data_IF_172971483147
#
_entry.id   IF_172971483147
#
_cell.length_a   1.000
_cell.length_b   1.000
_cell.length_c   1.000
_cell.angle_alpha   90.00
_cell.angle_beta   90.00
_cell.angle_gamma   90.00
#
_symmetry.space_group_name_H-M   'P 1'
#
loop_
_entity.id
_entity.type
_entity.pdbx_description
1 polymer ?
#
# COMPACT_ATOMS: atom_id res chain seq x y z
N UNK A 1 -8.44 11.99 14.83
CA UNK A 1 -7.05 11.92 14.98
C UNK A 1 -7.33 10.69 15.87
N UNK A 2 -6.12 9.44 16.06
CA UNK A 2 -5.69 8.10 15.94
C UNK A 2 -6.71 8.09 17.35
N UNK A 3 -6.64 8.67 18.41
CA UNK A 3 -7.14 8.24 19.61
C UNK A 3 -8.50 8.66 19.81
N UNK A 4 -9.48 9.42 18.74
CA UNK A 4 -10.77 9.52 18.81
C UNK A 4 -11.76 8.58 18.58
N UNK A 5 -12.63 8.21 19.53
CA UNK A 5 -13.51 6.83 18.55
C UNK A 5 -14.58 7.89 17.77
N UNK A 6 -14.73 6.81 17.01
CA UNK A 6 -15.67 7.37 15.56
C UNK A 6 -17.17 6.99 16.33
N UNK A 7 -18.06 7.69 16.34
CA UNK A 7 -19.67 8.13 16.67
C UNK A 7 -20.23 7.20 15.44
N UNK A 8 -19.53 6.44 14.65
CA UNK A 8 -20.34 5.87 13.40
C UNK A 8 -19.71 5.37 12.25
N UNK A 9 -20.01 4.50 11.70
CA UNK A 9 -19.75 3.98 10.20
C UNK A 9 -19.63 5.47 8.92
N UNK A 10 -20.72 6.39 9.34
CA UNK A 10 -20.87 6.98 8.31
C UNK A 10 -20.66 8.24 8.75
N UNK A 11 -19.20 8.91 8.04
CA UNK A 11 -18.31 10.37 9.00
C UNK A 11 -17.70 10.67 8.30
N UNK A 12 -17.45 11.93 8.24
CA UNK A 12 -16.42 12.82 7.26
C UNK A 12 -14.90 12.16 7.42
N UNK A 13 -14.58 12.27 8.80
CA UNK A 13 -12.98 11.00 9.38
C UNK A 13 -12.82 10.52 8.37
N UNK A 14 -13.24 9.56 7.52
CA UNK A 14 -12.75 8.77 6.43
C UNK A 14 -12.14 9.36 5.93
N UNK A 15 -11.97 10.59 5.34
CA UNK A 15 -11.59 11.28 4.38
C UNK A 15 -10.05 11.81 5.02
N UNK A 16 -10.21 11.97 5.91
CA UNK A 16 -8.73 12.33 6.63
C UNK A 16 -7.59 10.82 6.73
N UNK A 17 -8.43 9.99 6.60
CA UNK A 17 -7.54 8.73 5.63
C UNK A 17 -7.37 8.93 4.47
N UNK A 18 -7.95 9.19 3.90
CA UNK A 18 -8.14 9.39 1.95
C UNK A 18 -8.77 8.68 1.39
N UNK A 19 -10.44 7.85 2.04
CA UNK A 19 -11.16 7.41 1.23
C UNK A 19 -12.16 8.60 1.07
N UNK A 20 -13.01 8.23 -0.42
CA UNK A 20 -13.44 9.02 -0.58
C UNK A 20 -15.22 8.93 -0.14
N UNK A 21 -15.47 10.35 0.55
CA UNK A 21 -16.73 10.33 0.85
C UNK A 21 -16.99 9.74 2.86
N UNK A 22 -17.73 10.51 2.76
CA UNK A 22 -18.34 9.43 4.35
C UNK A 22 -18.40 8.11 4.73
N UNK A 23 -18.64 7.32 4.11
CA UNK A 23 -18.71 6.13 3.91
C UNK A 23 -17.74 4.80 3.31
N UNK A 24 -16.52 4.59 3.88
CA UNK A 24 -15.71 3.39 3.16
C UNK A 24 -15.88 2.91 2.51
N UNK A 25 -17.09 2.52 2.68
CA UNK A 25 -17.38 0.86 2.21
C UNK A 25 -17.34 1.11 0.28
N UNK A 26 -17.77 2.46 -0.13
CA UNK A 26 -18.09 2.49 -1.59
C UNK A 26 -17.22 2.33 -2.41
N UNK A 27 -15.56 2.90 -1.54
CA UNK A 27 -14.09 2.20 -2.23
C UNK A 27 -13.57 1.01 -1.91
N UNK A 28 -14.60 -0.06 -0.96
CA UNK A 28 -13.77 -1.63 -1.17
C UNK A 28 -14.71 -2.46 -2.43
N UNK A 29 -15.75 -1.60 -3.32
CA UNK A 29 -16.26 -2.30 -4.66
C UNK A 29 -15.01 -3.07 -5.38
N UNK A 30 -13.77 -2.38 -5.69
CA UNK A 30 -13.06 -3.26 -6.18
C UNK A 30 -12.37 -4.46 -4.99
N UNK A 31 -11.50 -4.40 -4.61
CA UNK A 31 -11.05 -5.09 -3.56
C UNK A 31 -11.43 -5.92 -2.98
N UNK A 32 -12.64 -5.05 -2.22
CA UNK A 32 -13.24 -5.64 -1.39
C UNK A 32 -12.49 -6.27 0.00
N UNK A 33 -13.00 -7.18 0.70
CA UNK A 33 -11.95 -7.30 1.85
C UNK A 33 -10.61 -7.73 1.99
N UNK A 34 -10.11 -8.18 1.04
CA UNK A 34 -9.20 -8.36 0.83
C UNK A 34 -8.16 -6.83 0.95
N UNK A 35 -8.75 -5.59 0.36
CA UNK A 35 -8.12 -4.03 0.43
C UNK A 35 -8.30 -3.46 1.69
N UNK A 36 -9.59 -3.82 2.36
CA UNK A 36 -9.69 -3.77 4.10
C UNK A 36 -8.48 -4.47 4.47
N UNK A 37 -8.88 -5.92 4.17
CA UNK A 37 -7.17 -6.86 4.92
C UNK A 37 -5.76 -6.26 5.52
N UNK A 38 -5.74 -5.84 3.95
CA UNK A 38 -4.39 -4.96 3.43
C UNK A 38 -4.02 -3.80 4.18
N UNK A 39 -5.20 -2.99 3.88
CA UNK A 39 -4.62 -1.20 4.54
C UNK A 39 -4.82 -1.75 6.03
N UNK A 40 -5.37 -2.28 7.10
CA UNK A 40 -5.43 -2.91 8.12
C UNK A 40 -3.98 -3.83 8.46
N UNK A 41 -3.74 -4.43 7.97
CA UNK A 41 -2.12 -5.53 8.44
C UNK A 41 -1.14 -4.12 8.10
N UNK A 42 -1.12 -3.31 6.86
CA UNK A 42 -0.30 -2.18 7.17
C UNK A 42 -0.43 -1.61 7.79
N UNK A 43 -1.41 -1.04 8.71
CA UNK A 43 -1.24 0.07 9.90
C UNK A 43 -1.21 -0.62 11.25
N UNK A 44 -1.00 -1.91 11.35
CA UNK A 44 -0.96 -2.56 12.20
C UNK A 44 0.20 -3.43 13.11
N UNK A 45 0.79 -3.73 11.53
CA UNK A 45 2.14 -4.82 11.50
C UNK A 45 3.19 -4.10 11.28
N UNK A 46 3.05 -3.01 10.64
CA UNK A 46 3.85 -1.78 10.03
C UNK A 46 3.79 -0.55 10.67
N UNK A 47 3.01 0.13 11.84
CA UNK A 47 2.59 0.71 12.13
C UNK A 47 3.48 2.33 12.06
N UNK A 48 4.56 2.77 11.73
CA UNK A 48 5.57 3.53 11.73
C UNK A 48 5.69 3.51 10.36
N UNK A 49 5.76 2.49 9.25
CA UNK A 49 5.83 3.16 7.87
C UNK A 49 4.92 3.24 7.65
N UNK A 50 3.63 2.89 7.78
CA UNK A 50 2.10 3.57 7.34
C UNK A 50 1.85 4.84 8.06
N UNK A 51 2.16 5.26 9.37
CA UNK A 51 1.68 6.48 9.78
C UNK A 51 3.21 7.44 8.89
N UNK A 52 3.85 6.87 8.65
CA UNK A 52 5.10 7.91 7.74
C UNK A 52 4.21 8.26 6.56
N UNK A 53 3.66 7.15 5.57
CA UNK A 53 3.22 6.91 4.03
C UNK A 53 1.97 7.70 4.24
N UNK A 54 1.08 7.64 5.24
CA UNK A 54 -0.29 8.63 6.08
C UNK A 54 0.64 10.26 5.57
N UNK A 55 1.22 10.55 6.71
CA UNK A 55 2.12 11.74 6.63
C UNK A 55 2.38 12.55 5.00
N UNK A 56 2.78 11.52 4.29
CA UNK A 56 2.95 12.16 3.27
C UNK A 56 1.78 11.85 2.45
N UNK A 57 1.02 11.30 2.24
CA UNK A 57 -0.07 11.26 1.36
C UNK A 57 -1.28 12.87 1.87
N UNK A 58 -0.89 13.41 2.91
CA UNK A 58 -0.91 14.93 2.93
C UNK A 58 -0.11 15.67 2.92
N UNK A 59 1.16 15.84 1.84
CA UNK A 59 1.59 16.38 1.52
C UNK A 59 1.15 18.16 0.28
N UNK A 60 1.33 19.31 0.50
CA UNK A 60 0.59 20.33 0.20
C UNK A 60 0.21 20.59 -1.38
N UNK A 61 1.49 19.89 -1.87
CA UNK A 61 1.74 20.05 -3.05
C UNK A 61 2.11 18.43 -4.50
N UNK A 62 1.88 17.57 -3.29
CA UNK A 62 2.29 15.79 -3.64
C UNK A 62 1.58 14.92 -3.14
N UNK A 63 0.15 15.52 -2.23
CA UNK A 63 -0.49 14.43 -1.81
C UNK A 63 -1.40 13.88 -2.37
N UNK A 64 -2.15 12.69 -1.75
CA UNK A 64 -2.60 11.56 -2.35
C UNK A 64 -3.66 10.54 -1.71
N UNK A 65 -4.97 10.65 -1.96
CA UNK A 65 -5.83 9.50 -1.29
C UNK A 65 -4.97 8.53 -0.48
N UNK A 66 -4.31 8.46 0.62
CA UNK A 66 -3.71 6.91 1.34
C UNK A 66 -4.49 6.14 0.87
N UNK A 67 -5.90 5.80 1.46
CA UNK A 67 -7.27 4.47 1.29
C UNK A 67 -7.22 4.56 0.14
N UNK A 68 -7.60 5.29 -1.04
CA UNK A 68 -7.79 5.16 -2.72
C UNK A 68 -6.44 4.21 -2.93
N UNK A 69 -5.28 5.02 -2.72
CA UNK A 69 -3.63 4.21 -3.29
C UNK A 69 -3.56 2.75 -2.80
N UNK A 70 -3.71 3.01 -1.27
CA UNK A 70 -3.62 1.29 -0.97
C UNK A 70 -4.50 0.57 -1.65
N UNK A 71 -5.87 0.71 -1.88
CA UNK A 71 -6.79 -0.52 -2.20
C UNK A 71 -6.72 -0.37 -3.44
N UNK A 72 -6.33 0.49 -4.84
CA UNK A 72 -5.48 0.06 -5.34
C UNK A 72 -4.19 -0.69 -5.70
N UNK A 73 -3.23 -0.43 -4.61
CA UNK A 73 -2.22 -1.20 -4.68
C UNK A 73 -2.42 -2.54 -4.41
N UNK A 74 -3.55 -3.28 -3.61
CA UNK A 74 -3.79 -4.05 -3.54
C UNK A 74 -4.28 -5.34 -4.96
N UNK A 75 -4.68 -4.26 -5.78
CA UNK A 75 -5.17 -4.85 -7.08
C UNK A 75 -4.05 -5.23 -8.09
N UNK A 76 -2.98 -4.33 -7.78
CA UNK A 76 -1.66 -4.17 -8.39
C UNK A 76 -0.80 -5.91 -7.71
N UNK A 77 -0.80 -5.87 -6.25
CA UNK A 77 -0.21 -7.01 -6.00
C UNK A 77 -0.77 -8.20 -5.92
N UNK A 78 -1.59 -8.47 -6.41
CA UNK A 78 -3.24 -9.71 -6.67
C UNK A 78 -2.62 -9.74 -8.14
N UNK A 79 -2.49 -8.68 -8.87
CA UNK A 79 -2.44 -9.32 -10.43
C UNK A 79 -0.57 -9.39 -10.48
N UNK A 80 0.25 -9.19 -9.96
CA UNK A 80 1.16 -9.95 -9.84
C UNK A 80 1.52 -10.94 -9.25
N UNK A 81 0.61 -11.47 -8.65
CA UNK A 81 0.90 -12.65 -7.65
C UNK A 81 0.13 -13.76 -8.48
N UNK A 82 -1.23 -13.17 -9.40
CA UNK A 82 -2.06 -14.06 -10.26
C UNK A 82 -1.55 -14.61 -12.10
N UNK A 83 -0.69 -13.57 -12.31
CA UNK A 83 -0.05 -13.70 -13.51
C UNK A 83 1.90 -14.18 -13.02
N UNK A 84 1.85 -14.55 -11.98
CA UNK A 84 2.94 -15.41 -11.15
C UNK A 84 4.44 -14.87 -10.99
N UNK A 85 3.93 -13.05 -11.59
CA UNK A 85 5.23 -12.45 -11.27
C UNK A 85 5.72 -12.37 -9.61
N UNK A 86 4.94 -12.78 -8.86
CA UNK A 86 5.34 -12.45 -7.41
C UNK A 86 6.35 -13.63 -6.86
N UNK A 87 6.46 -14.56 -7.68
CA UNK A 87 6.69 -15.73 -7.56
C UNK A 87 7.89 -15.74 -6.36
N UNK A 88 9.07 -15.35 -7.22
CA UNK A 88 10.14 -15.15 -6.86
C UNK A 88 10.14 -14.34 -5.20
N UNK A 89 9.32 -13.82 -5.24
CA UNK A 89 8.90 -12.79 -3.48
C UNK A 89 8.90 -13.81 -2.67
N UNK A 90 7.35 -14.40 -2.96
CA UNK A 90 6.57 -15.33 -2.15
C UNK A 90 7.95 -16.49 -1.98
N UNK A 91 8.42 -17.05 -2.82
CA UNK A 91 9.43 -18.20 -2.46
C UNK A 91 10.34 -18.23 -2.14
N UNK A 92 11.30 -16.71 -2.22
CA UNK A 92 12.20 -16.11 -1.65
C UNK A 92 11.79 -15.58 0.10
N UNK A 93 10.57 -15.51 0.42
CA UNK A 93 10.16 -14.57 1.74
C UNK A 93 9.73 -16.29 2.59
N UNK A 94 8.91 -17.21 2.16
CA UNK A 94 8.05 -18.24 2.35
C UNK A 94 9.31 -19.57 2.73
N UNK A 95 9.78 -19.77 4.15
CA UNK A 95 10.40 -21.01 5.08
C UNK A 95 9.87 -21.91 4.54
N UNK A 96 8.41 -21.76 4.32
CA UNK A 96 7.32 -22.74 4.62
C UNK A 96 6.36 -22.86 3.48
N UNK A 97 5.15 -23.76 3.64
CA UNK A 97 3.75 -23.47 2.66
C UNK A 97 3.82 -22.21 3.05
N UNK A 98 3.45 -20.86 1.97
CA UNK A 98 2.99 -19.57 1.95
C UNK A 98 1.63 -19.17 2.37
N UNK A 99 1.58 -18.52 3.42
CA UNK A 99 0.02 -18.18 3.44
C UNK A 99 -0.25 -16.75 2.82
N UNK A 100 -1.81 -16.42 3.56
CA UNK A 100 -1.72 -14.91 3.04
C UNK A 100 -1.16 -13.79 3.57
N UNK A 101 -0.51 -14.13 4.77
CA UNK A 101 0.38 -12.93 5.27
C UNK A 101 1.67 -12.86 4.55
N UNK A 102 2.33 -13.18 3.61
CA UNK A 102 3.11 -13.41 2.79
C UNK A 102 2.72 -12.18 1.66
N UNK A 103 1.86 -12.65 1.18
CA UNK A 103 0.53 -11.49 0.52
C UNK A 103 0.45 -9.93 1.02
N UNK A 104 0.34 -9.83 2.31
CA UNK A 104 -0.16 -8.55 2.96
C UNK A 104 1.32 -7.70 3.11
N UNK A 105 2.40 -8.76 3.65
CA UNK A 105 3.79 -8.19 3.24
C UNK A 105 4.11 -7.55 2.31
N UNK A 106 3.97 -8.20 1.20
CA UNK A 106 4.28 -7.55 -0.01
C UNK A 106 3.50 -6.52 -0.20
N UNK A 107 2.18 -6.21 -0.34
CA UNK A 107 1.07 -5.52 0.04
C UNK A 107 1.93 -4.84 0.87
N UNK A 108 2.34 -4.32 1.80
CA UNK A 108 2.53 -3.57 2.59
C UNK A 108 4.27 -2.95 2.14
N UNK A 109 5.35 -4.07 1.70
CA UNK A 109 6.34 -3.28 0.89
C UNK A 109 6.10 -2.60 -0.73
N UNK A 110 5.04 -3.04 -1.36
CA UNK A 110 4.44 -2.29 -2.53
C UNK A 110 4.32 -0.70 -2.16
N UNK A 111 3.23 -0.52 -0.74
CA UNK A 111 2.34 0.72 -0.30
C UNK A 111 3.88 1.65 0.05
N UNK A 112 4.64 1.40 0.71
CA UNK A 112 5.81 1.79 1.46
C UNK A 112 6.83 2.15 0.19
N UNK A 113 7.33 1.54 -0.89
CA UNK A 113 8.20 1.62 -1.81
C UNK A 113 7.14 2.96 -2.93
N UNK A 114 6.06 2.90 -3.15
CA UNK A 114 5.04 3.51 -3.99
C UNK A 114 5.07 4.94 -3.29
N UNK A 115 4.74 5.04 -1.85
CA UNK A 115 4.95 6.17 -1.50
C UNK A 115 6.36 7.64 -2.03
N UNK A 116 7.45 6.47 -1.54
CA UNK A 116 9.02 6.69 -2.04
C UNK A 116 8.85 7.17 -3.31
N UNK A 117 8.53 6.25 -4.36
CA UNK A 117 8.20 6.51 -5.95
C UNK A 117 7.61 7.65 -6.31
N UNK A 118 6.71 7.68 -5.81
CA UNK A 118 5.71 9.01 -5.94
C UNK A 118 6.29 10.56 -5.67
N UNK A 119 6.59 10.35 -4.65
CA UNK A 119 7.42 11.52 -4.02
C UNK A 119 8.48 11.93 -5.17
N UNK A 120 9.28 10.83 -5.48
CA UNK A 120 10.33 11.14 -6.22
C UNK A 120 10.27 11.49 -7.67
N UNK A 121 9.03 11.22 -7.87
CA UNK A 121 8.06 11.55 -9.59
C UNK A 121 8.02 12.66 -9.52
N UNK A 122 8.00 13.63 -8.48
CA UNK A 122 7.24 14.87 -8.21
C UNK A 122 6.08 15.11 -9.17
N UNK A 123 5.34 14.80 -9.08
CA UNK A 123 3.84 14.21 -9.55
C UNK A 123 2.92 15.92 -9.60
N UNK A 124 3.04 16.27 -10.82
CA UNK A 124 2.30 17.87 -11.48
C UNK A 124 1.13 17.94 -10.33
N UNK A 125 0.07 16.34 -10.51
CA UNK A 125 -1.05 16.33 -9.85
C UNK A 125 -1.32 15.20 -9.99
N UNK A 126 -2.91 14.73 -9.24
CA UNK A 126 -3.26 13.37 -9.21
C UNK A 126 -3.72 12.33 -10.52
N UNK A 127 -4.02 12.96 -11.86
CA UNK A 127 -4.28 12.89 -12.68
C UNK A 127 -3.43 11.89 -13.00
N UNK A 128 -1.44 12.01 -12.87
CA UNK A 128 -0.54 11.34 -13.04
C UNK A 128 -0.43 10.26 -12.37
N UNK A 129 -1.51 9.56 -11.57
CA UNK A 129 -1.61 8.25 -10.84
C UNK A 129 -1.53 7.38 -11.65
N UNK A 130 -2.04 7.11 -12.71
CA UNK A 130 -2.14 5.71 -13.50
C UNK A 130 -0.41 5.61 -14.11
N UNK A 131 -0.13 7.03 -14.86
CA UNK A 131 1.17 6.80 -15.36
C UNK A 131 2.04 6.55 -14.96
N UNK A 132 2.44 7.12 -13.26
CA UNK A 132 3.35 7.03 -12.22
C UNK A 132 3.56 5.34 -11.55
N UNK A 133 2.43 4.91 -11.27
CA UNK A 133 1.53 3.44 -10.92
C UNK A 133 2.10 2.24 -12.25
N UNK A 134 2.02 2.96 -13.31
CA UNK A 134 2.36 1.66 -14.74
C UNK A 134 3.50 1.64 -14.71
N UNK A 135 4.23 2.73 -14.30
CA UNK A 135 5.86 2.79 -14.09
C UNK A 135 6.41 1.64 -12.93
N UNK A 136 6.01 2.10 -12.05
CA UNK A 136 6.76 1.93 -10.60
C UNK A 136 6.24 0.01 -10.53
N UNK A 137 5.23 -0.39 -11.40
CA UNK A 137 4.62 -1.83 -11.57
C UNK A 137 5.57 -2.65 -12.39
N UNK A 138 5.90 -1.56 -13.71
CA UNK A 138 7.50 -2.03 -14.58
C UNK A 138 8.31 -2.28 -13.70
N UNK A 139 8.93 -0.98 -12.72
CA UNK A 139 9.91 -1.20 -12.12
C UNK A 139 9.85 -2.52 -11.14
N UNK A 140 8.99 -2.91 -10.23
CA UNK A 140 8.67 -4.02 -9.53
C UNK A 140 8.69 -5.03 -10.35
N UNK A 141 8.46 -5.41 -11.36
CA UNK A 141 8.36 -7.00 -12.67
C UNK A 141 9.32 -7.01 -13.05
N UNK A 142 10.56 -5.68 -13.08
CA UNK A 142 12.09 -5.83 -13.59
C UNK A 142 12.65 -6.30 -12.41
N UNK A 143 12.64 -5.97 -11.28
CA UNK A 143 13.16 -6.57 -9.87
C UNK A 143 12.88 -8.01 -9.59
N UNK A 144 11.73 -8.44 -10.19
CA UNK A 144 11.40 -9.84 -9.74
C UNK A 144 11.75 -10.85 -10.42
N UNK A 145 12.11 -10.33 -11.70
CA UNK A 145 12.65 -11.53 -12.53
C UNK A 145 14.29 -11.75 -11.81
N UNK A 146 15.18 -10.92 -11.25
CA UNK A 146 15.95 -11.94 -10.63
C UNK A 146 15.72 -12.15 -9.36
N UNK A 147 16.14 -13.85 -9.46
CA UNK A 147 15.80 -15.08 -8.52
C UNK A 147 16.27 -14.71 -7.32
N UNK A 148 17.38 -13.92 -6.96
CA UNK A 148 17.28 -13.24 -5.52
C UNK A 148 17.15 -12.08 -4.84
N UNK A 149 16.19 -11.67 -5.76
CA UNK A 149 15.06 -10.29 -5.47
C UNK A 149 14.57 -10.81 -3.95
N UNK A 150 14.42 -9.97 -2.78
CA UNK A 150 13.50 -10.11 -1.57
C UNK A 150 13.27 -8.70 -1.54
N UNK A 151 12.22 -8.57 -1.17
CA UNK A 151 11.50 -7.43 -0.86
C UNK A 151 11.35 -7.29 0.94
N UNK A 152 11.52 -5.94 1.37
CA UNK A 152 11.48 -5.81 2.82
C UNK A 152 11.46 -4.01 2.59
N UNK A 153 10.83 -3.75 3.74
CA UNK A 153 10.71 -2.71 4.57
C UNK A 153 11.33 -2.29 5.54
N UNK A 154 12.63 -1.95 5.12
CA UNK A 154 13.55 -1.65 6.08
C UNK A 154 13.38 -0.65 7.02
N UNK A 155 12.84 -1.17 8.39
CA UNK A 155 12.53 -0.30 9.69
C UNK A 155 13.45 -0.63 10.46
N UNK A 156 14.82 0.70 10.41
CA UNK A 156 15.40 0.48 11.54
C UNK A 156 14.43 0.45 12.63
N UNK A 157 14.36 -0.64 13.45
CA UNK A 157 13.97 -0.33 15.17
C UNK A 157 15.26 0.62 15.72
N UNK A 158 15.10 1.77 15.60
CA UNK A 158 15.71 2.91 16.22
C UNK A 158 15.28 3.11 17.80
N UNK A 159 15.85 1.95 18.47
CA UNK A 159 15.15 2.37 20.34
C UNK A 159 16.04 3.25 20.28
N UNK A 160 15.00 4.22 20.76
CA UNK A 160 15.24 5.08 22.16
C UNK A 160 13.92 5.67 22.33
#
# INVERSE_FOLDING_TARGET
>A
MPDERLDGRITKRWQDIGFQGDDPKTDFRGMGMLGLENLLFFATEYRAPAQHVLSHSHHPAYGYCFAIVGINLTSMAWLLLRDGTAKTYVYNTSKTLPTIGVFHQFYSYLFYEFDRFWLESKPLDIMEFSSIKDRFEKNIRVSLQDSSTVFRIGVTVDDV
#
